data_IF_181647519451
#
_entry.id   IF_181647519451
#
_cell.length_a   1.000
_cell.length_b   1.000
_cell.length_c   1.000
_cell.angle_alpha   90.00
_cell.angle_beta   90.00
_cell.angle_gamma   90.00
#
_symmetry.space_group_name_H-M   'P 1'
#
loop_
_entity.id
_entity.type
_entity.pdbx_description
1 polymer ?
#
# COMPACT_ATOMS: atom_id res chain seq x y z
N UNK A 1 10.47 -0.90 -85.65
CA UNK A 1 11.59 -0.92 -84.94
C UNK A 1 10.90 -2.52 -84.24
N UNK A 2 11.30 -3.42 -85.28
CA UNK A 2 10.51 -4.82 -84.05
C UNK A 2 11.96 -5.25 -83.24
N UNK A 3 11.03 -5.47 -81.77
CA UNK A 3 11.77 -5.70 -80.82
C UNK A 3 12.36 -7.37 -80.98
N UNK A 4 13.73 -7.48 -81.62
CA UNK A 4 14.21 -9.14 -81.86
C UNK A 4 14.50 -9.83 -80.18
N UNK A 5 14.26 -8.87 -79.35
CA UNK A 5 14.88 -9.38 -78.55
C UNK A 5 13.32 -10.93 -77.80
N UNK A 6 12.21 -10.24 -77.80
CA UNK A 6 10.56 -11.02 -77.54
C UNK A 6 11.31 -12.36 -78.48
N UNK A 7 10.95 -12.34 -79.62
CA UNK A 7 11.18 -13.44 -80.98
C UNK A 7 12.03 -14.70 -80.19
N UNK A 8 13.18 -14.58 -79.64
CA UNK A 8 14.58 -14.92 -78.87
C UNK A 8 13.72 -15.71 -77.90
N UNK A 9 13.22 -15.86 -76.93
CA UNK A 9 12.79 -15.81 -75.80
C UNK A 9 11.42 -17.15 -76.29
N UNK A 10 10.95 -17.04 -77.06
CA UNK A 10 9.55 -17.92 -77.95
C UNK A 10 8.18 -17.20 -77.42
N UNK A 11 8.04 -16.56 -76.29
CA UNK A 11 6.61 -15.76 -75.97
C UNK A 11 6.42 -14.90 -76.97
N UNK A 12 4.93 -15.19 -76.99
CA UNK A 12 3.47 -14.87 -77.86
C UNK A 12 3.87 -13.32 -77.24
N UNK A 13 3.96 -12.20 -77.71
CA UNK A 13 3.86 -10.75 -77.23
C UNK A 13 2.32 -10.18 -76.71
N UNK A 14 1.60 -10.99 -77.90
CA UNK A 14 0.00 -11.36 -77.16
C UNK A 14 -0.31 -11.76 -75.66
N UNK A 15 0.30 -12.94 -75.08
CA UNK A 15 0.42 -13.29 -73.78
C UNK A 15 0.86 -12.35 -72.95
N UNK A 16 2.00 -11.52 -72.57
CA UNK A 16 2.70 -10.43 -72.31
C UNK A 16 1.73 -9.70 -71.69
N UNK A 17 0.58 -8.71 -72.98
CA UNK A 17 -0.20 -8.05 -73.27
C UNK A 17 -1.21 -8.25 -71.98
N UNK A 18 -1.80 -9.41 -72.32
CA UNK A 18 -2.91 -9.83 -71.69
C UNK A 18 -2.49 -10.18 -69.55
N UNK A 19 -1.14 -10.58 -69.95
CA UNK A 19 -0.46 -10.56 -68.09
C UNK A 19 -0.23 -9.59 -67.63
N UNK A 20 0.44 -8.43 -68.50
CA UNK A 20 -0.06 -6.99 -67.84
C UNK A 20 -1.23 -6.47 -67.65
N UNK A 21 -2.36 -6.54 -68.56
CA UNK A 21 -3.55 -6.26 -68.09
C UNK A 21 -4.15 -6.99 -66.90
N UNK A 22 -4.14 -8.38 -66.50
CA UNK A 22 -4.40 -9.39 -65.69
C UNK A 22 -3.86 -8.43 -64.47
N UNK A 23 -2.62 -8.41 -64.70
CA UNK A 23 -1.85 -7.73 -63.06
C UNK A 23 -2.50 -6.05 -63.04
N UNK A 24 -2.47 -5.59 -63.81
CA UNK A 24 -3.30 -4.37 -63.75
C UNK A 24 -5.01 -4.06 -63.40
N UNK A 25 -5.71 -5.20 -63.69
CA UNK A 25 -6.80 -5.39 -63.13
C UNK A 25 -6.54 -6.07 -61.06
N UNK A 26 -5.61 -6.78 -61.64
CA UNK A 26 -5.42 -7.30 -59.80
C UNK A 26 -5.00 -6.03 -59.11
N UNK A 27 -4.17 -4.94 -59.19
CA UNK A 27 -4.10 -3.88 -58.38
C UNK A 27 -4.48 -2.92 -58.30
N UNK A 28 -6.02 -2.91 -59.30
CA UNK A 28 -6.85 -1.89 -59.31
C UNK A 28 -7.91 -2.32 -58.12
N UNK A 29 -7.74 -3.89 -58.25
CA UNK A 29 -8.90 -5.04 -57.48
C UNK A 29 -8.60 -4.44 -55.90
N UNK A 30 -7.10 -4.73 -55.94
CA UNK A 30 -6.07 -4.65 -54.12
C UNK A 30 -6.51 -2.99 -53.89
N UNK A 31 -6.32 -2.02 -54.76
CA UNK A 31 -6.45 -1.09 -54.13
C UNK A 31 -8.07 -0.49 -53.49
N UNK A 32 -8.80 -0.85 -54.80
CA UNK A 32 -10.37 -0.38 -54.19
C UNK A 32 -10.25 -1.35 -52.59
N UNK A 33 -9.73 -2.58 -52.59
CA UNK A 33 -10.11 -3.41 -51.08
C UNK A 33 -9.47 -2.82 -49.88
N UNK A 34 -8.08 -2.29 -50.52
CA UNK A 34 -7.16 -1.22 -49.33
C UNK A 34 -8.06 0.10 -49.52
N UNK A 35 -8.32 0.81 -49.97
CA UNK A 35 -9.69 1.86 -49.88
C UNK A 35 -10.88 1.96 -48.91
N UNK A 36 -11.70 0.84 -49.45
CA UNK A 36 -12.39 0.37 -48.58
C UNK A 36 -12.18 -0.18 -46.88
N UNK A 37 -11.17 -0.73 -47.09
CA UNK A 37 -10.50 -0.91 -45.24
C UNK A 37 -10.23 0.33 -44.74
N UNK A 38 -9.48 0.98 -45.33
CA UNK A 38 -8.91 2.08 -44.53
C UNK A 38 -10.51 3.09 -44.57
N UNK A 39 -10.92 3.50 -44.94
CA UNK A 39 -12.33 4.43 -44.95
C UNK A 39 -13.08 3.41 -43.69
N UNK A 40 -13.40 2.58 -43.36
CA UNK A 40 -13.85 1.72 -42.31
C UNK A 40 -13.22 1.85 -41.20
N UNK A 41 -12.33 1.92 -40.70
CA UNK A 41 -10.89 1.69 -40.11
C UNK A 41 -11.29 3.46 -39.25
N UNK A 42 -11.25 4.77 -40.42
CA UNK A 42 -11.04 6.15 -40.25
C UNK A 42 -12.85 6.43 -39.43
N UNK A 43 -13.91 5.24 -39.92
CA UNK A 43 -15.00 5.83 -39.79
C UNK A 43 -15.19 5.52 -37.69
N UNK A 44 -14.92 4.13 -37.83
CA UNK A 44 -14.40 3.87 -36.74
C UNK A 44 -13.65 4.65 -35.65
N UNK A 45 -12.67 5.16 -36.29
CA UNK A 45 -11.63 5.98 -35.67
C UNK A 45 -12.40 7.54 -34.97
N UNK A 46 -13.05 7.85 -36.20
CA UNK A 46 -13.70 9.06 -36.26
C UNK A 46 -14.90 8.87 -35.06
N UNK A 47 -15.84 7.79 -35.05
CA UNK A 47 -16.74 7.83 -34.39
C UNK A 47 -15.92 7.39 -32.70
N UNK A 48 -15.00 7.20 -32.69
CA UNK A 48 -13.96 6.85 -31.15
C UNK A 48 -13.53 8.58 -30.82
N UNK A 49 -13.04 9.31 -31.36
CA UNK A 49 -12.88 10.53 -31.65
C UNK A 49 -13.76 11.61 -31.55
N UNK A 50 -14.73 11.19 -32.02
CA UNK A 50 -15.72 11.91 -32.29
C UNK A 50 -17.26 12.24 -30.94
N UNK A 51 -16.97 10.96 -30.49
CA UNK A 51 -17.89 11.00 -29.34
C UNK A 51 -17.87 12.10 -28.46
N UNK A 52 -18.95 12.42 -27.67
CA UNK A 52 -19.46 13.02 -26.19
C UNK A 52 -18.34 12.25 -25.14
N UNK A 53 -17.90 11.03 -25.99
CA UNK A 53 -17.03 10.36 -24.93
C UNK A 53 -15.61 11.10 -24.61
N UNK A 54 -15.07 11.60 -25.52
CA UNK A 54 -14.13 12.07 -25.56
C UNK A 54 -13.69 13.26 -24.55
N UNK A 55 -14.73 14.01 -24.54
CA UNK A 55 -15.22 15.04 -23.01
C UNK A 55 -15.18 14.80 -22.28
N UNK A 56 -16.36 13.52 -21.97
CA UNK A 56 -16.23 13.36 -20.76
C UNK A 56 -15.93 12.16 -20.07
N UNK A 57 -14.19 11.66 -21.01
CA UNK A 57 -13.10 10.67 -20.16
C UNK A 57 -12.22 11.88 -19.61
N UNK A 58 -12.29 12.64 -20.38
CA UNK A 58 -11.39 13.69 -20.16
C UNK A 58 -11.66 14.46 -18.84
N UNK A 59 -12.97 14.88 -18.88
CA UNK A 59 -13.52 15.40 -17.19
C UNK A 59 -13.44 13.36 -16.21
N UNK A 60 -13.80 13.06 -16.59
CA UNK A 60 -13.78 11.54 -15.49
C UNK A 60 -12.15 11.45 -15.15
N UNK A 61 -11.64 11.80 -16.12
CA UNK A 61 -9.78 12.05 -15.51
C UNK A 61 -9.38 12.90 -14.88
N UNK A 62 -9.70 14.25 -15.18
CA UNK A 62 -9.93 15.52 -14.36
C UNK A 62 -10.25 14.88 -12.74
N UNK A 63 -11.51 14.55 -12.76
CA UNK A 63 -12.14 14.17 -11.64
C UNK A 63 -11.45 13.14 -10.61
N UNK A 64 -10.57 12.30 -11.15
CA UNK A 64 -10.11 11.12 -10.77
C UNK A 64 -8.81 11.88 -10.21
N UNK A 65 -8.28 12.40 -11.02
CA UNK A 65 -6.91 13.32 -10.57
C UNK A 65 -7.21 14.06 -9.37
N UNK A 66 -8.02 14.54 -9.26
CA UNK A 66 -8.50 15.74 -7.97
C UNK A 66 -8.98 14.75 -7.30
N UNK A 67 -9.87 13.52 -6.86
CA UNK A 67 -9.51 12.60 -5.94
C UNK A 67 -8.23 12.13 -4.88
N UNK A 68 -7.60 11.49 -6.60
CA UNK A 68 -6.17 11.01 -6.19
C UNK A 68 -5.27 12.13 -5.03
N UNK A 69 -5.35 13.77 -5.90
CA UNK A 69 -4.55 13.95 -5.15
C UNK A 69 -5.29 14.41 -3.71
N UNK A 70 -6.71 14.58 -3.74
CA UNK A 70 -7.08 14.65 -2.15
C UNK A 70 -6.88 13.60 -1.42
N UNK A 71 -6.86 12.41 -1.97
CA UNK A 71 -6.99 11.15 -1.12
C UNK A 71 -5.12 10.97 -0.28
N UNK A 72 -3.83 11.54 -1.77
CA UNK A 72 -2.56 12.00 -1.15
C UNK A 72 -2.30 12.62 0.24
N UNK A 73 -3.14 13.60 0.00
CA UNK A 73 -3.41 15.13 1.14
C UNK A 73 -3.75 14.51 2.30
N UNK A 74 -4.85 13.58 2.35
CA UNK A 74 -5.70 12.98 3.71
C UNK A 74 -4.35 11.97 3.96
N UNK A 75 -3.91 10.91 3.02
CA UNK A 75 -3.20 10.09 3.97
C UNK A 75 -2.02 10.62 3.90
N UNK A 76 -1.26 11.63 3.51
CA UNK A 76 -0.46 12.77 4.47
C UNK A 76 -0.18 13.05 5.86
N UNK A 77 -1.87 13.70 5.79
CA UNK A 77 -2.42 14.23 7.01
C UNK A 77 -2.50 12.82 8.38
N UNK A 78 -2.95 11.90 7.95
CA UNK A 78 -3.07 10.87 8.74
C UNK A 78 -2.32 10.31 8.82
N UNK A 79 -0.59 10.11 8.44
CA UNK A 79 0.36 9.53 8.92
C UNK A 79 1.19 10.41 9.26
N UNK A 80 0.86 11.72 9.69
CA UNK A 80 1.94 12.20 10.37
C UNK A 80 1.03 12.67 11.72
N UNK A 81 -0.48 12.44 11.85
CA UNK A 81 -0.92 12.31 13.00
C UNK A 81 -1.05 10.66 13.61
N UNK A 82 -0.92 9.37 12.64
CA UNK A 82 -0.39 8.01 13.34
C UNK A 82 1.31 8.08 13.97
N UNK A 83 1.81 9.06 13.46
CA UNK A 83 3.29 9.32 14.04
C UNK A 83 3.35 9.94 15.32
N UNK A 84 2.55 10.88 15.21
CA UNK A 84 2.02 11.65 16.69
C UNK A 84 1.59 11.24 17.51
N UNK A 85 0.52 9.76 17.75
CA UNK A 85 -0.44 8.94 18.28
C UNK A 85 0.49 7.80 18.52
N UNK A 86 1.61 7.54 18.07
CA UNK A 86 2.91 6.28 18.69
C UNK A 86 4.02 7.23 19.15
N UNK A 87 4.08 8.41 19.16
CA UNK A 87 4.90 9.28 19.81
C UNK A 87 4.00 9.37 20.98
N UNK A 88 3.34 10.09 21.32
CA UNK A 88 2.38 9.83 22.92
C UNK A 88 2.28 8.30 23.62
N UNK A 89 1.68 7.69 22.54
CA UNK A 89 1.86 5.86 23.35
C UNK A 89 3.21 5.61 23.83
N UNK A 90 4.39 5.75 22.84
CA UNK A 90 5.45 5.35 23.35
C UNK A 90 6.05 5.69 25.18
N UNK A 91 5.58 6.98 25.46
CA UNK A 91 6.00 7.56 26.66
C UNK A 91 4.66 7.76 27.45
N UNK A 92 3.31 6.75 27.01
CA UNK A 92 2.27 6.36 27.97
C UNK A 92 2.66 4.78 28.96
N UNK A 93 2.35 4.95 30.11
CA UNK A 93 2.10 3.64 30.69
C UNK A 93 1.08 2.54 29.91
N UNK A 94 1.85 2.00 29.08
CA UNK A 94 1.23 0.67 28.47
C UNK A 94 1.26 -0.79 29.03
N UNK A 95 2.41 -1.17 29.54
CA UNK A 95 2.40 -2.24 30.65
C UNK A 95 2.35 -1.95 31.83
N UNK A 96 1.12 -2.94 32.34
CA UNK A 96 0.42 -2.71 33.32
C UNK A 96 0.98 -4.30 33.87
N UNK A 97 1.23 -4.44 35.44
CA UNK A 97 1.63 -5.70 35.52
C UNK A 97 1.03 -5.88 37.41
N UNK A 98 0.33 -7.06 37.90
CA UNK A 98 -0.51 -6.93 39.21
C UNK A 98 0.57 -8.11 39.60
N UNK A 99 0.95 -8.28 40.89
CA UNK A 99 1.63 -9.12 41.95
C UNK A 99 0.73 -9.11 42.97
N UNK A 100 0.15 -10.50 43.28
CA UNK A 100 -0.75 -10.49 44.91
C UNK A 100 0.11 -11.27 45.73
N UNK A 101 0.86 -10.87 47.02
CA UNK A 101 1.57 -12.10 47.49
C UNK A 101 1.34 -12.39 49.28
N UNK A 102 1.17 -12.63 49.60
CA UNK A 102 1.03 -12.99 51.13
C UNK A 102 2.73 -12.39 51.97
N UNK A 103 2.67 -11.34 52.32
CA UNK A 103 3.65 -11.12 53.31
C UNK A 103 4.66 -11.49 54.47
N UNK A 104 3.14 -11.83 54.85
CA UNK A 104 3.58 -12.18 56.38
C UNK A 104 2.19 -13.09 56.62
N UNK A 105 2.48 -14.67 56.36
CA UNK A 105 1.74 -15.52 56.12
C UNK A 105 0.74 -15.84 58.04
N UNK A 106 1.23 -14.91 59.03
CA UNK A 106 0.78 -14.68 59.82
C UNK A 106 -0.98 -13.89 60.17
N UNK A 107 -1.07 -12.91 58.99
CA UNK A 107 -2.27 -11.60 58.66
C UNK A 107 -2.87 -12.70 58.03
N UNK A 108 -3.08 -13.63 56.82
CA UNK A 108 -4.01 -14.46 56.25
C UNK A 108 -4.11 -13.51 55.44
N UNK A 109 -4.36 -14.13 53.96
CA UNK A 109 -4.60 -13.79 53.06
C UNK A 109 -3.52 -12.83 52.26
N UNK A 110 -4.04 -12.79 50.90
CA UNK A 110 -2.78 -12.24 49.63
C UNK A 110 -3.37 -10.27 49.65
N UNK A 111 -3.17 -9.78 51.10
CA UNK A 111 -3.11 -8.90 50.88
C UNK A 111 -2.37 -8.16 50.46
N UNK A 112 -1.13 -7.89 50.29
CA UNK A 112 0.00 -7.26 49.85
C UNK A 112 -0.24 -7.45 48.05
N UNK A 113 0.65 -6.30 47.00
CA UNK A 113 0.63 -6.56 46.00
C UNK A 113 1.75 -5.71 45.95
N UNK A 114 2.46 -5.92 44.31
CA UNK A 114 3.09 -5.03 43.57
C UNK A 114 2.17 -4.42 42.10
N UNK A 115 2.07 -3.56 41.67
CA UNK A 115 1.73 -3.15 40.61
C UNK A 115 2.69 -2.42 39.82
N UNK A 116 3.43 -2.27 38.57
CA UNK A 116 4.52 -2.10 37.77
C UNK A 116 3.04 -1.33 36.92
N UNK A 117 3.75 -0.21 36.47
CA UNK A 117 3.02 0.75 35.50
C UNK A 117 4.56 0.86 34.21
N UNK A 118 4.64 0.78 33.25
CA UNK A 118 5.58 1.10 32.34
C UNK A 118 5.32 1.40 31.17
N UNK A 119 6.11 2.29 30.27
CA UNK A 119 5.79 2.72 29.07
C UNK A 119 6.36 1.38 27.99
N UNK A 120 6.81 1.74 27.04
CA UNK A 120 6.76 0.96 25.72
C UNK A 120 8.95 0.65 25.95
N UNK A 121 9.60 1.67 26.53
CA UNK A 121 11.06 1.64 26.59
C UNK A 121 11.38 0.84 28.06
N UNK A 122 10.02 0.46 29.10
CA UNK A 122 10.27 -0.10 29.90
C UNK A 122 10.40 0.81 31.48
N UNK A 123 9.73 2.00 31.13
CA UNK A 123 10.68 2.80 32.33
C UNK A 123 8.81 3.39 32.86
N UNK A 124 8.95 3.48 34.03
CA UNK A 124 7.56 3.81 35.10
C UNK A 124 8.41 3.96 35.84
N UNK A 125 7.45 2.89 37.11
CA UNK A 125 7.33 2.73 38.19
C UNK A 125 6.56 1.40 38.50
N UNK A 126 7.13 0.84 40.16
CA UNK A 126 6.34 0.24 40.95
C UNK A 126 6.12 0.63 41.93
N UNK A 127 4.75 0.55 42.39
CA UNK A 127 3.90 0.72 43.35
C UNK A 127 3.66 -0.82 44.16
N UNK A 128 4.78 -0.62 45.69
CA UNK A 128 4.57 -1.86 46.30
C UNK A 128 3.40 -1.60 47.83
N UNK A 129 2.48 -2.20 47.98
CA UNK A 129 1.73 -1.73 49.03
C UNK A 129 1.81 -3.46 49.80
N UNK A 130 2.31 -3.37 50.91
CA UNK A 130 2.52 -4.40 52.35
C UNK A 130 1.59 -4.21 53.17
N UNK A 131 0.60 -5.37 53.30
CA UNK A 131 -0.26 -5.51 54.70
C UNK A 131 0.52 -6.42 55.54
N UNK A 132 0.40 -5.57 56.87
CA UNK A 132 0.89 -6.00 58.01
C UNK A 132 0.11 -6.00 58.85
N UNK A 133 0.17 -6.89 60.11
CA UNK A 133 -0.72 -6.29 61.13
C UNK A 133 -0.88 -5.07 62.12
N UNK A 134 0.29 -4.06 61.84
CA UNK A 134 0.46 -3.25 62.32
C UNK A 134 -0.28 -1.94 61.48
N UNK A 135 -0.48 -2.03 59.96
CA UNK A 135 -0.80 -1.36 58.76
C UNK A 135 -0.60 -2.17 58.02
N UNK A 136 -0.54 -0.76 57.18
CA UNK A 136 -0.30 -0.78 55.75
C UNK A 136 0.94 -0.09 54.92
N UNK A 137 2.01 -0.51 54.12
CA UNK A 137 3.34 0.08 54.11
C UNK A 137 3.09 0.40 52.58
N UNK A 138 3.22 1.49 52.16
CA UNK A 138 3.07 1.72 50.80
C UNK A 138 4.48 2.23 50.44
N UNK A 139 5.02 1.96 49.02
CA UNK A 139 6.37 2.93 48.34
C UNK A 139 6.28 2.63 47.07
N UNK A 140 6.92 3.73 46.40
CA UNK A 140 7.13 3.65 45.12
C UNK A 140 8.60 3.35 44.87
N UNK A 141 9.31 2.67 43.54
CA UNK A 141 10.72 2.73 43.26
C UNK A 141 10.44 3.00 41.35
N UNK A 142 11.36 3.29 41.03
CA UNK A 142 10.97 4.04 40.04
C UNK A 142 12.18 2.87 38.86
N UNK A 143 11.72 3.40 37.65
CA UNK A 143 12.30 2.07 36.40
C UNK A 143 12.23 2.82 35.64
N UNK A 144 13.47 2.61 35.12
CA UNK A 144 14.32 3.29 34.24
C UNK A 144 15.04 2.27 33.07
N UNK A 145 14.54 2.14 31.76
CA UNK A 145 14.87 1.18 31.16
C UNK A 145 14.83 -0.60 31.73
N UNK A 146 13.95 -0.74 32.30
CA UNK A 146 13.56 -2.23 33.03
C UNK A 146 14.26 -2.00 34.35
N UNK A 147 15.75 -0.98 34.74
CA UNK A 147 16.21 -1.54 36.06
C UNK A 147 16.02 -0.32 37.08
N UNK A 148 15.93 -0.58 38.33
CA UNK A 148 15.73 0.22 39.54
C UNK A 148 16.93 0.39 40.01
N UNK A 149 17.22 1.82 40.73
CA UNK A 149 18.45 2.41 41.63
C UNK A 149 18.41 1.63 42.81
N UNK A 150 17.30 1.35 43.05
CA UNK A 150 16.31 0.51 44.40
C UNK A 150 16.69 -0.58 44.37
N UNK A 151 16.83 -1.61 45.33
CA UNK A 151 17.13 -3.54 45.15
C UNK A 151 15.25 -3.57 44.70
N UNK A 152 15.24 -4.13 43.84
CA UNK A 152 13.71 -4.89 43.40
C UNK A 152 13.34 -6.31 44.72
N UNK A 153 12.45 -6.55 45.10
CA UNK A 153 11.62 -7.34 45.46
C UNK A 153 11.20 -8.85 44.76
N UNK A 154 11.71 -9.72 45.45
CA UNK A 154 10.96 -10.98 44.10
C UNK A 154 10.04 -10.77 43.40
N UNK A 155 8.72 -10.24 44.17
CA UNK A 155 7.37 -10.36 43.38
C UNK A 155 7.31 -8.60 42.87
N UNK A 156 8.60 -7.96 42.81
CA UNK A 156 8.71 -6.85 42.21
C UNK A 156 9.27 -6.77 40.41
N UNK A 157 10.58 -7.42 40.61
CA UNK A 157 11.51 -8.62 39.91
C UNK A 157 10.17 -9.22 38.93
N UNK A 158 9.43 -9.71 39.27
CA UNK A 158 8.70 -10.42 38.37
C UNK A 158 7.68 -9.56 37.81
N UNK A 159 7.38 -8.70 37.80
CA UNK A 159 6.04 -8.15 37.19
C UNK A 159 7.09 -6.85 36.48
N UNK A 160 8.44 -6.65 36.57
CA UNK A 160 9.12 -5.70 35.99
C UNK A 160 9.50 -6.93 34.37
N UNK A 161 9.91 -8.11 34.95
CA UNK A 161 10.24 -8.79 33.45
C UNK A 161 9.32 -9.49 32.64
N UNK A 162 8.10 -9.24 32.87
CA UNK A 162 7.11 -9.64 31.83
C UNK A 162 6.83 -8.38 30.62
#
# INVERSE_FOLDING_TARGET
>A
MESNILNSLGIDPGIIVIAMMGIMIFVLLYMVRVSMKMTRFMKRYRIFMRGKDAVSLEKAFAQRFQEVDKLSELTKINTDEIRRIKEIQSRTANKIGIVKYDAFPDVGGRLSFALAMLDESNSGFVLNAIHGREGCYTYVKEIVKGESYIVLGQEEKEIVSY
#
